data_IF_335695892471
#
_entry.id   IF_335695892471
#
_cell.length_a   1.000
_cell.length_b   1.000
_cell.length_c   1.000
_cell.angle_alpha   90.00
_cell.angle_beta   90.00
_cell.angle_gamma   90.00
#
_symmetry.space_group_name_H-M   'P 1'
#
loop_
_entity.id
_entity.type
_entity.pdbx_description
1 polymer ?
#
# COMPACT_ATOMS: atom_id res chain seq x y z
N UNK A 1 -19.28 15.16 21.93
CA UNK A 1 -19.33 15.53 20.71
C UNK A 1 -18.68 14.18 19.83
N UNK A 2 -18.93 12.48 19.90
CA UNK A 2 -18.23 11.19 19.35
C UNK A 2 -18.00 12.47 18.16
N UNK A 3 -16.34 12.85 17.71
CA UNK A 3 -16.47 12.38 16.61
C UNK A 3 -16.04 11.06 15.76
N UNK A 4 -17.11 10.73 15.04
CA UNK A 4 -16.99 9.17 14.73
C UNK A 4 -16.18 9.63 13.29
N UNK A 5 -14.29 8.90 13.97
CA UNK A 5 -13.51 8.58 12.64
C UNK A 5 -13.91 7.75 12.03
N UNK A 6 -14.24 7.67 10.76
CA UNK A 6 -14.90 7.17 10.15
C UNK A 6 -13.41 6.55 9.38
N UNK A 7 -13.49 5.41 10.22
CA UNK A 7 -12.22 4.58 9.43
C UNK A 7 -12.18 4.17 8.21
N UNK A 8 -12.12 5.23 7.33
CA UNK A 8 -11.68 4.82 5.85
C UNK A 8 -10.83 3.24 5.89
N UNK A 9 -11.56 2.39 5.41
CA UNK A 9 -11.13 0.92 5.34
C UNK A 9 -10.89 0.05 4.32
N UNK A 10 -10.29 1.10 3.39
CA UNK A 10 -9.52 0.36 2.18
C UNK A 10 -9.48 -1.17 2.07
N UNK A 11 -9.64 -1.63 0.96
CA UNK A 11 -9.87 -3.48 1.10
C UNK A 11 -9.25 -3.51 0.13
N UNK A 12 -7.99 -4.69 0.68
CA UNK A 12 -7.43 -5.58 0.21
C UNK A 12 -7.81 -6.56 -0.88
N UNK A 13 -7.45 -6.53 -1.81
CA UNK A 13 -8.11 -7.01 -3.31
C UNK A 13 -6.10 -8.02 -3.53
N UNK A 14 -6.73 -9.31 -4.06
CA UNK A 14 -6.06 -10.49 -4.41
C UNK A 14 -5.37 -11.37 -3.44
N UNK A 15 -4.90 -12.11 -3.71
CA UNK A 15 -4.38 -13.07 -2.64
C UNK A 15 -3.50 -13.02 -1.60
N UNK A 16 -2.88 -11.77 -1.26
CA UNK A 16 -2.09 -11.51 -0.43
C UNK A 16 -2.13 -10.56 0.56
N UNK A 17 -2.36 -10.76 1.39
CA UNK A 17 -2.68 -9.71 2.84
C UNK A 17 -1.93 -9.09 3.66
N UNK A 18 -2.04 -8.06 4.45
CA UNK A 18 -0.84 -7.38 5.39
C UNK A 18 -0.21 -8.16 6.14
N UNK A 19 -1.20 -9.50 6.35
CA UNK A 19 -0.87 -10.52 7.35
C UNK A 19 0.34 -11.41 7.08
N UNK A 20 0.34 -11.83 5.64
CA UNK A 20 1.09 -12.64 4.81
C UNK A 20 2.53 -11.90 4.28
N UNK A 21 2.63 -10.44 4.92
CA UNK A 21 3.90 -9.98 4.69
C UNK A 21 4.92 -10.01 6.21
N UNK A 22 5.86 -10.11 5.78
CA UNK A 22 6.88 -10.05 6.88
C UNK A 22 6.23 -8.93 8.01
N UNK A 23 6.51 -9.59 9.19
CA UNK A 23 6.12 -8.60 10.52
C UNK A 23 6.97 -7.18 10.44
N UNK A 24 7.70 -7.13 9.78
CA UNK A 24 8.41 -5.56 10.46
C UNK A 24 7.90 -4.83 8.71
N UNK A 25 7.12 -5.30 7.95
CA UNK A 25 6.35 -4.69 6.65
C UNK A 25 4.81 -4.32 6.50
N UNK A 26 4.27 -5.04 7.98
CA UNK A 26 3.10 -5.17 8.13
C UNK A 26 2.65 -3.75 8.53
N UNK A 27 3.37 -3.24 9.10
CA UNK A 27 3.25 -1.49 10.26
C UNK A 27 3.35 -0.73 9.35
N UNK A 28 4.66 -0.89 8.51
CA UNK A 28 4.79 0.19 7.69
C UNK A 28 3.82 0.45 6.31
N UNK A 29 3.35 -0.76 6.00
CA UNK A 29 2.54 -0.86 4.81
C UNK A 29 1.06 -0.18 5.39
N UNK A 30 0.35 -0.43 6.45
CA UNK A 30 -0.98 -0.28 6.74
C UNK A 30 -1.03 1.71 6.78
N UNK A 31 0.37 1.97 7.28
CA UNK A 31 0.53 3.53 7.54
C UNK A 31 0.44 4.55 6.51
N UNK A 32 1.21 3.97 5.35
CA UNK A 32 1.51 4.03 4.31
C UNK A 32 -0.30 4.01 3.22
N UNK A 33 -0.51 2.61 3.49
CA UNK A 33 -2.03 2.57 2.67
C UNK A 33 -2.92 3.78 3.40
N UNK A 34 -3.35 4.01 5.06
CA UNK A 34 -3.76 5.17 5.26
C UNK A 34 -3.36 6.25 4.82
N UNK A 35 -2.49 7.07 4.90
CA UNK A 35 -1.92 8.51 4.11
C UNK A 35 -2.70 8.25 2.75
N UNK A 36 -2.50 7.18 2.19
CA UNK A 36 -2.73 7.62 0.80
C UNK A 36 -4.19 7.60 0.46
N UNK A 37 -4.87 6.74 1.66
CA UNK A 37 -6.63 7.14 1.46
C UNK A 37 -6.97 8.48 2.05
N UNK A 38 -6.31 9.05 2.93
CA UNK A 38 -6.50 10.40 3.45
C UNK A 38 -6.47 11.18 1.91
N UNK A 39 -5.13 11.05 1.33
CA UNK A 39 -5.07 12.36 0.60
C UNK A 39 -5.78 11.68 -0.93
N UNK A 40 -6.27 10.50 -1.59
CA UNK A 40 -7.20 10.00 -2.13
C UNK A 40 -8.26 9.57 -2.04
N UNK A 41 -9.53 10.25 -1.70
CA UNK A 41 -10.83 9.75 -1.60
C UNK A 41 -11.32 8.80 -2.43
N UNK A 42 -10.47 8.82 -3.96
CA UNK A 42 -11.27 7.77 -4.64
C UNK A 42 -10.21 6.49 -4.41
N UNK A 43 -9.09 6.43 -3.63
CA UNK A 43 -8.86 4.86 -3.37
C UNK A 43 -9.53 4.43 -2.59
N UNK A 44 -9.56 3.60 -2.58
CA UNK A 44 -11.38 2.13 -2.54
C UNK A 44 -10.38 0.78 -1.79
N UNK A 45 -9.62 0.43 -2.79
CA UNK A 45 -9.03 -0.84 -2.61
C UNK A 45 -7.39 -0.74 -2.86
N UNK A 46 -6.56 -1.37 -2.17
CA UNK A 46 -5.34 -1.92 -2.59
C UNK A 46 -5.05 -3.48 -2.95
N UNK A 47 -3.97 -3.58 -3.65
CA UNK A 47 -3.66 -5.09 -4.31
C UNK A 47 -2.15 -4.89 -3.98
N UNK A 48 -1.64 -5.84 -2.96
CA UNK A 48 -0.69 -5.97 -2.81
C UNK A 48 0.11 -6.48 -3.73
N UNK A 49 1.06 -6.41 -4.42
CA UNK A 49 1.62 -7.45 -5.37
C UNK A 49 3.31 -8.26 -4.87
N UNK A 50 2.95 -9.45 -4.60
CA UNK A 50 3.63 -10.08 -3.73
C UNK A 50 3.18 -10.37 -2.51
N UNK A 51 4.31 -11.76 -1.79
CA UNK A 51 4.37 -11.66 -0.21
C UNK A 51 5.44 -11.26 0.17
N UNK A 52 6.57 -10.82 -0.97
CA UNK A 52 7.77 -10.45 -0.29
C UNK A 52 8.69 -9.00 -0.60
N UNK A 53 9.02 -8.69 -0.07
CA UNK A 53 10.12 -7.71 -0.34
C UNK A 53 10.79 -7.59 -1.78
N UNK A 54 11.04 -7.05 -2.36
CA UNK A 54 12.00 -6.95 -3.76
C UNK A 54 12.66 -6.14 -4.10
N UNK A 55 13.54 -5.92 -4.75
CA UNK A 55 14.68 -4.58 -5.32
C UNK A 55 13.64 -4.05 -6.38
N UNK A 56 13.80 -2.69 -6.11
CA UNK A 56 12.82 -1.89 -7.26
C UNK A 56 13.42 -2.29 -8.75
N UNK A 57 12.85 -2.44 -9.74
CA UNK A 57 13.29 -3.00 -11.37
C UNK A 57 13.26 -1.04 -11.82
N UNK A 58 12.39 -0.87 -11.36
CA UNK A 58 12.48 1.03 -12.00
C UNK A 58 13.25 1.78 -11.31
N UNK A 59 14.05 1.65 -10.14
CA UNK A 59 15.17 1.93 -9.57
C UNK A 59 16.19 0.99 -9.24
N UNK A 60 17.24 0.39 -10.18
CA UNK A 60 18.06 -0.31 -9.82
C UNK A 60 19.11 0.60 -8.94
N UNK A 61 19.44 1.51 -8.52
CA UNK A 61 20.08 2.10 -7.89
C UNK A 61 19.80 2.13 -6.43
N UNK A 62 17.90 1.62 -6.80
CA UNK A 62 18.04 1.90 -4.79
C UNK A 62 17.97 0.59 -3.98
N UNK A 63 19.21 0.54 -3.38
CA UNK A 63 19.53 -1.13 -2.13
C UNK A 63 18.70 -1.12 -1.59
N UNK A 64 17.85 -0.19 -1.49
CA UNK A 64 16.48 -0.72 -0.36
C UNK A 64 15.38 -1.68 -1.30
N UNK A 65 15.28 -2.58 -0.61
CA UNK A 65 13.25 -3.43 -0.95
C UNK A 65 12.51 -2.95 -0.79
N UNK A 66 11.69 -2.94 -1.37
CA UNK A 66 9.85 -2.44 -1.46
C UNK A 66 9.29 -3.39 -2.04
N UNK A 67 7.78 -2.87 -1.64
CA UNK A 67 6.70 -3.64 -2.14
C UNK A 67 5.62 -3.05 -2.95
N UNK A 68 5.33 -3.78 -3.82
CA UNK A 68 4.90 -3.28 -5.09
C UNK A 68 3.42 -2.88 -4.45
N UNK A 69 2.08 -1.71 -4.22
CA UNK A 69 1.32 -2.16 -4.12
C UNK A 69 0.51 -0.73 -5.33
N UNK A 70 -0.63 -1.55 -5.25
CA UNK A 70 -1.46 -0.93 -7.08
C UNK A 70 -2.98 -0.45 -6.19
N UNK A 71 -2.79 1.37 -5.73
CA UNK A 71 -3.93 1.46 -5.53
C UNK A 71 -5.35 1.52 -6.66
N UNK A 72 -6.57 1.18 -6.25
CA UNK A 72 -7.81 0.83 -6.78
C UNK A 72 -8.67 1.76 -6.39
N UNK A 73 -9.45 2.36 -7.49
CA UNK A 73 -10.70 2.90 -7.13
C UNK A 73 -12.27 1.74 -7.04
N UNK A 74 -13.25 2.22 -6.74
CA UNK A 74 -14.58 1.63 -6.41
C UNK A 74 -15.17 0.64 -7.65
N UNK A 75 -14.67 0.92 -8.79
CA UNK A 75 -14.68 0.09 -9.82
C UNK A 75 -13.31 -1.21 -10.22
N UNK A 76 -12.32 -1.11 -8.76
CA UNK A 76 -11.47 -1.83 -9.06
C UNK A 76 -10.59 -1.34 -10.27
N UNK A 77 -10.59 -0.40 -10.63
CA UNK A 77 -9.70 -0.33 -11.74
C UNK A 77 -8.10 0.08 -10.98
N UNK A 78 -6.83 0.51 -11.52
CA UNK A 78 -6.04 0.76 -10.94
C UNK A 78 -5.60 2.12 -11.47
N UNK A 79 -5.64 3.25 -10.32
CA UNK A 79 -5.92 4.52 -10.20
C UNK A 79 -3.89 4.80 -10.66
N UNK A 80 -3.31 4.30 -9.77
CA UNK A 80 -1.97 4.13 -8.98
C UNK A 80 -1.23 2.96 -8.76
N UNK A 81 0.50 2.96 -9.03
CA UNK A 81 1.08 2.00 -8.48
C UNK A 81 2.33 3.33 -8.30
N UNK A 82 2.42 1.89 -5.95
CA UNK A 82 3.43 2.71 -5.30
C UNK A 82 4.59 1.63 -5.07
N UNK A 83 5.41 1.83 -4.53
CA UNK A 83 6.73 1.42 -4.51
C UNK A 83 6.69 1.81 -2.64
N UNK A 84 6.12 0.72 -2.09
CA UNK A 84 6.66 1.53 -0.53
C UNK A 84 7.74 0.70 0.05
N UNK A 85 8.81 1.03 0.54
CA UNK A 85 10.13 1.11 1.29
C UNK A 85 9.22 1.06 3.14
N UNK A 86 10.58 0.03 3.68
CA UNK A 86 10.24 -0.58 5.36
C UNK A 86 10.16 1.07 6.19
N UNK A 87 10.97 2.49 5.46
CA UNK A 87 11.11 3.57 5.94
C UNK A 87 9.99 4.59 6.00
N UNK A 88 8.48 3.60 5.68
CA UNK A 88 7.19 4.79 5.30
C UNK A 88 7.39 5.50 3.70
N UNK A 89 8.75 5.40 3.34
CA UNK A 89 8.73 5.94 1.84
C UNK A 89 7.98 5.85 0.75
N UNK A 90 8.00 6.51 -0.37
CA UNK A 90 6.73 5.83 -1.14
C UNK A 90 7.03 6.25 -2.50
N UNK A 91 7.84 5.85 -3.37
CA UNK A 91 7.65 6.06 -4.91
C UNK A 91 6.96 5.80 -5.85
N UNK A 92 6.69 5.99 -7.14
CA UNK A 92 5.78 6.05 -7.73
C UNK A 92 6.36 5.95 -9.40
#
# INVERSE_FOLDING_TARGET
MFKQTTQRLYQLLGKTKLEDLPPSWQGPMDRVLKSEEQKNPNFKFAEIRGSSPHRSYDDPSDPDDVLSVRLKNEDKKTIDRIHVHQDESVRR
#
